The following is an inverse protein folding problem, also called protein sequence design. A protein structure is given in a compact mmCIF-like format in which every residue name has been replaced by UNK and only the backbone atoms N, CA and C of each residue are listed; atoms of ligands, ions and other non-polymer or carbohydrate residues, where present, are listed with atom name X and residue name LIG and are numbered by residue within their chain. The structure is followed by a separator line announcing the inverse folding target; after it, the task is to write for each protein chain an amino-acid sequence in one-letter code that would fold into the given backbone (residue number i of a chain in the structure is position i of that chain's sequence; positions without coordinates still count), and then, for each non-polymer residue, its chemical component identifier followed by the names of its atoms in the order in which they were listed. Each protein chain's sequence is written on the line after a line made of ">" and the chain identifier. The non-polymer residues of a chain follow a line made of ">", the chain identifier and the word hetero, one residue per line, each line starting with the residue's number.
data_IF_033520115041
#
_entry.id   IF_033520115041
#
_cell.length_a   1.000
_cell.length_b   1.000
_cell.length_c   1.000
_cell.angle_alpha   90.00
_cell.angle_beta   90.00
_cell.angle_gamma   90.00
#
_symmetry.space_group_name_H-M   'P 1'
#
loop_
_entity.id
_entity.type
_entity.pdbx_description
1 polymer ?
#
# COMPACT_ATOMS: atom_id res chain seq x y z
N UNK A 1 -9.82 0.60 9.39
CA UNK A 1 -9.56 -0.62 8.58
C UNK A 1 -9.79 -0.61 6.98
N UNK A 2 -8.95 -0.89 6.04
CA UNK A 2 -9.54 -0.46 4.64
C UNK A 2 -8.53 -1.97 4.24
N UNK A 3 -9.96 -2.62 3.64
CA UNK A 3 -9.54 -3.92 2.32
C UNK A 3 -9.04 -3.01 0.92
N UNK A 4 -8.18 -3.53 0.43
CA UNK A 4 -7.87 -2.95 -1.38
C UNK A 4 -7.45 -4.29 -1.91
N UNK A 5 -8.17 -4.29 -3.54
CA UNK A 5 -8.00 -5.13 -3.98
C UNK A 5 -7.30 -4.42 -5.40
N UNK A 6 -6.17 -4.46 -5.63
CA UNK A 6 -5.58 -3.81 -7.17
C UNK A 6 -5.64 -4.85 -8.22
N UNK A 7 -6.09 -5.00 -9.70
CA UNK A 7 -6.05 -4.89 -10.20
C UNK A 7 -4.85 -5.31 -11.51
N UNK A 8 -3.99 -6.47 -10.85
CA UNK A 8 -2.83 -6.94 -11.65
C UNK A 8 -2.83 -6.12 -13.34
N UNK A 9 -3.74 -6.38 -14.24
CA UNK A 9 -3.65 -5.39 -15.51
C UNK A 9 -3.94 -3.89 -15.46
N UNK A 10 -4.58 -2.93 -14.29
CA UNK A 10 -4.89 -1.76 -14.30
C UNK A 10 -4.08 -1.34 -13.80
N UNK A 11 -3.67 0.08 -14.00
CA UNK A 11 -2.86 0.91 -13.57
C UNK A 11 -3.18 1.12 -12.10
N UNK A 12 -2.31 1.15 -11.07
CA UNK A 12 -2.11 1.12 -9.71
C UNK A 12 -2.59 2.41 -9.55
N UNK A 13 -2.48 3.62 -10.44
CA UNK A 13 -2.49 4.83 -9.77
C UNK A 13 -3.84 5.28 -9.30
N UNK A 14 -4.88 4.41 -9.73
CA UNK A 14 -5.91 4.78 -9.27
C UNK A 14 -6.66 4.29 -7.29
N UNK A 15 -5.61 3.04 -7.06
CA UNK A 15 -5.33 2.14 -5.97
C UNK A 15 -4.69 3.47 -5.35
N UNK A 16 -3.43 3.98 -5.69
CA UNK A 16 -2.37 5.14 -4.65
C UNK A 16 -2.89 6.14 -4.44
N UNK A 17 -3.90 6.85 -5.25
CA UNK A 17 -4.80 8.16 -5.30
C UNK A 17 -5.54 8.01 -4.04
N UNK A 18 -6.12 6.82 -3.92
CA UNK A 18 -7.32 6.24 -2.90
C UNK A 18 -6.12 6.08 -1.19
N UNK A 19 -5.41 5.55 -1.20
CA UNK A 19 -4.60 5.36 -0.24
C UNK A 19 -3.94 6.43 0.46
N UNK A 20 -3.49 7.71 -0.80
CA UNK A 20 -3.13 9.15 -0.32
C UNK A 20 -3.72 9.99 0.35
N UNK A 21 -5.20 9.89 -0.61
CA UNK A 21 -6.81 10.72 0.10
C UNK A 21 -6.76 10.64 1.22
N UNK A 22 -7.15 9.01 1.72
CA UNK A 22 -6.92 8.38 2.97
C UNK A 22 -6.52 8.71 3.90
N UNK A 23 -5.07 8.65 3.64
CA UNK A 23 -4.20 9.12 4.76
C UNK A 23 -3.91 10.87 5.08
N UNK A 24 -4.42 11.61 4.20
CA UNK A 24 -4.59 13.04 4.37
C UNK A 24 -5.56 13.36 4.72
N UNK A 25 -6.78 12.45 4.93
CA UNK A 25 -7.76 12.77 5.33
C UNK A 25 -8.13 12.51 6.64
N UNK A 26 -7.37 11.68 7.24
CA UNK A 26 -7.53 11.06 8.84
C UNK A 26 -6.36 11.88 9.25
N UNK A 27 -6.63 13.25 9.97
CA UNK A 27 -6.00 13.38 10.90
C UNK A 27 -5.93 12.42 12.08
N UNK A 28 -4.61 11.94 13.02
CA UNK A 28 -4.77 10.85 14.16
C UNK A 28 -5.01 10.25 13.93
N UNK A 29 -5.38 9.38 13.20
CA UNK A 29 -6.01 7.98 13.22
C UNK A 29 -5.13 6.93 13.05
N UNK A 30 -5.10 5.65 13.87
CA UNK A 30 -4.33 4.28 13.44
C UNK A 30 -5.43 3.37 12.06
N UNK A 31 -4.10 3.76 11.09
CA UNK A 31 -5.09 3.03 9.80
C UNK A 31 -3.92 2.07 9.72
N UNK A 32 -5.14 1.08 9.54
CA UNK A 32 -4.76 -0.60 8.93
C UNK A 32 -4.87 -0.57 7.51
N UNK A 33 -4.55 -0.73 6.40
CA UNK A 33 -4.38 -0.98 5.46
C UNK A 33 -3.84 -2.48 4.89
N UNK A 34 -5.21 -3.35 4.25
CA UNK A 34 -4.78 -5.00 3.84
C UNK A 34 -4.90 -4.93 3.04
N UNK A 35 -4.59 -5.45 2.26
CA UNK A 35 -5.16 -5.64 0.84
C UNK A 35 -4.42 -6.89 -0.18
N UNK A 36 -4.92 -7.19 -1.31
CA UNK A 36 -3.81 -7.59 -2.72
C UNK A 36 -3.36 -6.88 -3.86
N UNK A 37 -2.43 -5.64 -3.88
CA UNK A 37 -1.73 -4.89 -4.94
C UNK A 37 -1.40 -5.12 -5.95
N UNK A 38 -0.70 -6.69 -6.27
CA UNK A 38 -0.84 -6.96 -7.07
C UNK A 38 0.85 -6.79 -7.77
N UNK A 39 1.64 -6.49 -6.65
CA UNK A 39 2.75 -5.55 -6.67
C UNK A 39 4.08 -6.73 -5.91
N UNK A 40 5.00 -6.57 -6.80
CA UNK A 40 6.58 -7.31 -5.96
C UNK A 40 7.30 -6.20 -5.57
N UNK A 41 7.93 -6.32 -4.20
CA UNK A 41 8.47 -5.52 -3.37
C UNK A 41 9.66 -6.41 -2.54
N UNK A 42 10.53 -6.43 -2.14
CA UNK A 42 11.33 -6.62 -0.92
C UNK A 42 11.23 -6.25 -0.12
N UNK A 43 10.35 -5.50 0.45
CA UNK A 43 9.92 -4.82 1.68
C UNK A 43 8.75 -5.58 2.11
N UNK A 44 8.06 -6.11 0.85
CA UNK A 44 7.25 -7.11 2.02
C UNK A 44 7.34 -8.92 1.57
N UNK A 45 8.77 -9.51 0.93
CA UNK A 45 9.34 -10.50 0.45
C UNK A 45 9.11 -11.22 -0.85
N UNK A 46 8.64 -9.96 -1.85
CA UNK A 46 8.94 -10.83 -2.79
C UNK A 46 10.49 -10.82 -3.30
N UNK A 47 10.44 -11.74 -4.28
CA UNK A 47 11.67 -12.00 -5.19
C UNK A 47 12.56 -11.01 -5.67
N UNK A 48 11.71 -10.16 -6.25
CA UNK A 48 11.66 -8.86 -7.06
C UNK A 48 11.31 -7.88 -6.95
N UNK A 49 11.90 -6.44 -7.22
CA UNK A 49 10.72 -5.01 -7.07
C UNK A 49 10.59 -4.77 -8.27
N UNK A 50 8.94 -4.46 -8.95
CA UNK A 50 8.27 -3.86 -10.05
C UNK A 50 7.93 -2.09 -9.62
N UNK A 51 7.97 -1.85 -10.56
CA UNK A 51 7.70 -0.40 -10.86
C UNK A 51 5.95 -0.02 -9.50
N UNK A 52 5.09 -0.82 -9.99
CA UNK A 52 3.89 -0.93 -9.34
C UNK A 52 4.35 -0.81 -7.27
N UNK A 53 5.31 -1.94 -7.21
CA UNK A 53 5.63 -2.11 -5.87
C UNK A 53 6.62 -0.93 -5.56
N UNK A 54 7.03 -0.41 -6.15
CA UNK A 54 7.97 0.85 -5.82
C UNK A 54 7.41 2.11 -5.37
N UNK A 55 6.43 2.11 -6.39
CA UNK A 55 5.01 3.35 -6.31
C UNK A 55 4.36 2.97 -5.07
N UNK A 56 3.96 1.88 -4.87
CA UNK A 56 3.29 1.77 -3.46
C UNK A 56 4.10 2.26 -1.89
N UNK A 57 4.98 1.32 -1.88
CA UNK A 57 5.77 1.72 -1.15
C UNK A 57 6.43 3.37 -1.10
N UNK A 58 7.09 3.63 -2.31
CA UNK A 58 6.38 5.18 -2.20
C UNK A 58 5.32 5.95 -1.41
N UNK A 59 4.37 5.87 -1.70
CA UNK A 59 3.44 6.64 -1.49
C UNK A 59 2.68 6.00 0.74
N UNK A 60 3.45 4.93 0.86
CA UNK A 60 2.95 4.53 2.08
C UNK A 60 4.51 5.32 3.20
N UNK A 61 5.33 5.82 2.29
CA UNK A 61 6.17 6.18 2.94
C UNK A 61 5.88 7.65 3.26
N UNK A 62 5.18 8.17 2.15
CA UNK A 62 5.40 9.62 2.42
C UNK A 62 4.02 9.78 3.40
N UNK A 63 3.30 8.69 3.57
CA UNK A 63 1.80 8.70 4.61
C UNK A 63 2.65 8.48 6.01
N UNK A 64 3.84 7.91 6.14
CA UNK A 64 4.63 7.67 7.61
C UNK A 64 4.97 9.25 7.83
N UNK A 65 4.82 9.94 7.20
CA UNK A 65 6.05 11.44 7.21
C UNK A 65 4.86 12.44 7.89
N UNK A 66 3.60 11.87 7.94
CA UNK A 66 2.28 12.35 8.63
C UNK A 66 1.71 11.77 9.64
N UNK A 67 2.30 10.42 10.32
CA UNK A 67 2.07 9.70 11.48
C UNK A 67 2.69 8.31 11.50
N UNK A 68 1.61 7.57 12.83
CA UNK A 68 2.33 6.65 13.04
C UNK A 68 1.60 5.71 11.95
N UNK A 69 2.28 4.55 10.67
CA UNK A 69 1.72 4.03 10.11
C UNK A 69 2.50 2.47 10.82
N UNK A 70 1.78 1.24 10.36
CA UNK A 70 2.00 -0.05 10.60
C UNK A 70 1.58 -0.60 9.32
N UNK A 71 2.88 -1.04 8.39
CA UNK A 71 2.71 -2.02 7.34
C UNK A 71 2.66 -3.31 7.93
N UNK A 72 1.36 -4.16 7.78
CA UNK A 72 1.35 -5.50 8.25
C UNK A 72 1.24 -6.55 6.85
N UNK A 73 2.19 -6.84 6.45
CA UNK A 73 1.50 -7.82 5.75
C UNK A 73 1.63 -9.68 5.81
N UNK A 74 -0.01 -9.69 5.76
CA UNK A 74 -0.76 -11.21 5.39
C UNK A 74 -0.30 -11.71 3.79
N UNK A 75 1.03 -12.76 4.66
CA UNK A 75 1.25 -13.03 3.41
C UNK A 75 -0.36 -14.19 3.01
N UNK A 76 -1.08 -13.78 1.74
CA UNK A 76 -1.74 -14.86 1.37
C UNK A 76 -1.11 -16.06 0.32
N UNK A 77 -0.76 -17.51 0.86
CA UNK A 77 -1.07 -18.34 0.85
C UNK A 77 -1.33 -18.70 -0.52
N UNK A 78 -1.25 -18.62 -1.90
CA UNK A 78 -2.03 -19.30 -2.44
C UNK A 78 -1.80 -20.66 -2.82
#
# INVERSE_FOLDING_TARGET
>A
MLIIYSNPNCDISDTLHKIDHLMSSSHRSNILIAGDFNSSNRYWYSNSNDLRGDSLLATLFVGFVHGDFKLINTVGFC
#
